data_IF_220731083103
#
_entry.id   IF_220731083103
#
_cell.length_a   1.000
_cell.length_b   1.000
_cell.length_c   1.000
_cell.angle_alpha   90.00
_cell.angle_beta   90.00
_cell.angle_gamma   90.00
#
_symmetry.space_group_name_H-M   'P 1'
#
loop_
_entity.id
_entity.type
_entity.pdbx_description
1 polymer ?
#
# COMPACT_ATOMS: atom_id res chain seq x y z
N UNK A 1 6.36 22.33 -54.42
CA UNK A 1 6.31 22.31 -53.00
C UNK A 1 5.28 20.77 -52.33
N UNK A 2 6.69 20.05 -51.57
CA UNK A 2 6.09 18.83 -50.73
C UNK A 2 5.38 19.31 -49.47
N UNK A 3 4.23 18.88 -49.66
CA UNK A 3 3.52 18.83 -48.39
C UNK A 3 3.81 17.98 -47.39
N UNK A 4 3.76 18.84 -45.94
CA UNK A 4 4.26 18.70 -44.55
C UNK A 4 3.14 17.24 -44.07
N UNK A 5 3.46 16.14 -44.28
CA UNK A 5 2.81 15.36 -43.31
C UNK A 5 2.79 15.47 -42.00
N UNK A 6 1.92 16.25 -41.21
CA UNK A 6 1.18 16.03 -40.42
C UNK A 6 2.06 14.90 -39.20
N UNK A 7 2.63 14.53 -38.76
CA UNK A 7 2.83 13.22 -38.03
C UNK A 7 2.23 13.22 -36.92
N UNK A 8 1.14 12.78 -36.69
CA UNK A 8 0.25 12.35 -35.35
C UNK A 8 0.93 12.02 -34.17
N UNK A 9 1.35 12.76 -33.23
CA UNK A 9 1.87 12.49 -32.04
C UNK A 9 0.75 11.88 -31.13
N UNK A 10 0.79 10.49 -31.52
CA UNK A 10 0.14 9.53 -30.73
C UNK A 10 1.10 9.51 -29.70
N UNK A 11 0.72 10.01 -28.38
CA UNK A 11 1.59 10.09 -26.98
C UNK A 11 1.56 8.34 -26.91
N UNK A 12 2.76 7.27 -26.93
CA UNK A 12 2.39 5.91 -26.49
C UNK A 12 1.43 5.81 -24.74
N UNK A 13 0.76 5.30 -24.76
CA UNK A 13 -0.35 5.28 -23.54
C UNK A 13 0.95 5.10 -22.49
N UNK A 14 0.64 5.36 -21.28
CA UNK A 14 1.38 4.39 -19.98
C UNK A 14 0.86 2.84 -19.89
N UNK A 15 1.14 1.77 -19.97
CA UNK A 15 0.74 0.96 -19.58
C UNK A 15 0.57 0.36 -18.12
N UNK A 16 0.08 0.16 -17.70
CA UNK A 16 0.08 0.23 -16.03
C UNK A 16 -0.64 -1.43 -15.93
N UNK A 17 -0.12 -2.19 -14.68
CA UNK A 17 -0.76 -3.28 -14.56
C UNK A 17 -0.44 -3.15 -12.84
N UNK A 18 -1.93 -3.85 -12.45
CA UNK A 18 -1.93 -3.43 -10.83
C UNK A 18 -2.63 -4.64 -10.19
N UNK A 19 -2.06 -5.31 -9.18
CA UNK A 19 -2.10 -6.68 -8.53
C UNK A 19 -2.86 -6.01 -7.11
N UNK A 20 -3.68 -7.12 -6.50
CA UNK A 20 -4.35 -6.76 -5.50
C UNK A 20 -5.54 -7.83 -5.31
N UNK A 21 -5.54 -8.45 -4.22
CA UNK A 21 -6.30 -9.24 -3.72
C UNK A 21 -8.15 -8.95 -3.70
N UNK A 22 -7.92 -7.57 -3.38
CA UNK A 22 -9.34 -6.73 -3.31
C UNK A 22 -9.73 -6.68 -4.58
N UNK A 23 -10.94 -7.27 -5.15
CA UNK A 23 -11.45 -7.15 -6.33
C UNK A 23 -12.17 -5.68 -6.28
N UNK A 24 -12.95 -4.91 -5.91
CA UNK A 24 -13.26 -3.78 -5.43
C UNK A 24 -12.34 -2.59 -5.92
N UNK A 25 -10.76 -2.74 -5.01
CA UNK A 25 -10.01 -1.94 -5.29
C UNK A 25 -9.69 -2.30 -6.79
N UNK A 26 -9.88 -3.38 -7.36
CA UNK A 26 -9.40 -3.36 -8.66
C UNK A 26 -10.13 -2.77 -9.67
N UNK A 27 -11.42 -3.13 -9.53
CA UNK A 27 -12.77 -2.67 -10.64
C UNK A 27 -12.33 -0.94 -9.95
N UNK A 28 -12.32 -0.23 -8.94
CA UNK A 28 -12.16 1.18 -8.60
C UNK A 28 -11.27 1.84 -9.50
N UNK A 29 -9.90 0.54 -9.69
CA UNK A 29 -8.81 1.51 -10.08
C UNK A 29 -8.64 1.32 -12.03
N UNK A 30 -9.13 0.10 -12.17
CA UNK A 30 -10.08 -0.42 -13.79
C UNK A 30 -10.69 0.91 -14.19
N UNK A 31 -11.86 1.17 -13.52
CA UNK A 31 -12.64 2.15 -13.60
C UNK A 31 -12.65 3.86 -14.00
N UNK A 32 -11.53 3.89 -13.10
CA UNK A 32 -11.12 5.12 -12.87
C UNK A 32 -10.15 5.63 -14.07
N UNK A 33 -9.06 4.82 -13.97
CA UNK A 33 -8.12 5.00 -15.44
C UNK A 33 -8.33 4.15 -16.67
N UNK A 34 -9.25 3.64 -16.78
CA UNK A 34 -9.51 3.41 -18.18
C UNK A 34 -10.53 5.14 -18.56
N UNK A 35 -11.07 5.57 -17.90
CA UNK A 35 -11.23 6.87 -18.36
C UNK A 35 -10.26 8.04 -18.62
N UNK A 36 -9.23 7.98 -17.92
CA UNK A 36 -7.73 8.51 -18.39
C UNK A 36 -6.97 8.03 -19.85
N UNK A 37 -7.57 8.82 -20.91
CA UNK A 37 -7.03 8.32 -22.13
C UNK A 37 -5.50 7.90 -22.74
N UNK A 38 -4.93 8.51 -21.28
CA UNK A 38 -2.94 8.01 -21.35
C UNK A 38 -2.90 7.10 -20.65
N UNK A 39 -3.84 6.34 -20.04
CA UNK A 39 -3.55 5.31 -19.83
C UNK A 39 -4.38 3.92 -20.00
N UNK A 40 -3.31 2.63 -20.15
CA UNK A 40 -3.81 1.24 -20.39
C UNK A 40 -3.65 0.33 -19.31
N UNK A 41 -4.43 -0.11 -19.16
CA UNK A 41 -4.37 -0.69 -17.55
C UNK A 41 -4.79 -1.94 -17.42
N UNK A 42 -4.13 -2.68 -16.74
CA UNK A 42 -4.65 -4.25 -16.95
C UNK A 42 -4.43 -4.67 -15.26
N UNK A 43 -5.24 -5.41 -14.47
CA UNK A 43 -5.43 -6.03 -13.28
C UNK A 43 -4.88 -7.44 -13.03
N UNK A 44 -4.71 -7.86 -11.74
CA UNK A 44 -4.57 -9.51 -11.65
C UNK A 44 -5.31 -9.40 -10.02
N UNK A 45 -5.34 -10.37 -9.79
CA UNK A 45 -5.75 -10.84 -8.58
C UNK A 45 -5.04 -11.52 -7.25
N UNK A 46 -3.87 -11.66 -7.76
CA UNK A 46 -2.29 -11.95 -7.09
C UNK A 46 -1.45 -12.02 -7.99
N UNK A 47 -0.35 -12.56 -6.94
CA UNK A 47 1.42 -12.16 -8.18
C UNK A 47 1.85 -13.26 -9.11
N UNK A 48 0.98 -14.16 -9.09
CA UNK A 48 1.13 -15.37 -10.18
C UNK A 48 0.69 -14.76 -11.24
N UNK A 49 -0.54 -14.31 -11.06
CA UNK A 49 -1.62 -13.53 -12.13
C UNK A 49 -0.70 -12.29 -12.87
N UNK A 50 -0.33 -11.40 -12.03
CA UNK A 50 0.75 -10.36 -12.05
C UNK A 50 1.76 -11.01 -13.24
N UNK A 51 2.46 -11.87 -12.70
CA UNK A 51 3.84 -12.52 -13.40
C UNK A 51 3.49 -12.99 -15.05
N UNK A 52 2.36 -13.80 -15.05
CA UNK A 52 1.93 -14.43 -16.38
C UNK A 52 1.23 -12.88 -17.42
N UNK A 53 0.97 -12.03 -16.76
CA UNK A 53 0.43 -10.73 -17.45
C UNK A 53 1.72 -10.48 -18.28
N UNK A 54 2.52 -10.20 -17.53
CA UNK A 54 3.64 -9.57 -17.78
C UNK A 54 4.32 -10.53 -18.94
N UNK A 55 4.62 -11.73 -18.60
CA UNK A 55 5.14 -12.43 -19.87
C UNK A 55 4.58 -12.87 -20.93
N UNK A 56 2.86 -12.35 -20.81
CA UNK A 56 1.61 -12.45 -21.85
C UNK A 56 1.80 -11.16 -23.01
N UNK A 57 2.33 -10.35 -22.38
CA UNK A 57 2.03 -8.88 -22.85
C UNK A 57 3.84 -8.01 -22.56
N UNK A 58 4.73 -8.38 -22.28
CA UNK A 58 5.67 -8.14 -22.05
C UNK A 58 6.01 -6.80 -20.97
N UNK A 59 6.88 -6.52 -20.84
CA UNK A 59 6.89 -5.44 -19.52
C UNK A 59 6.04 -4.35 -19.80
N UNK A 60 5.79 -3.16 -18.30
CA UNK A 60 4.68 -2.52 -18.21
C UNK A 60 5.53 -1.10 -17.96
N UNK A 61 4.74 0.06 -18.03
CA UNK A 61 5.64 1.22 -17.78
C UNK A 61 5.46 1.25 -16.59
N UNK A 62 4.46 1.13 -15.69
CA UNK A 62 4.70 0.79 -14.48
C UNK A 62 3.68 -0.61 -13.53
N UNK A 63 4.36 -1.33 -12.41
CA UNK A 63 3.58 -2.28 -12.11
C UNK A 63 3.18 -1.59 -10.75
N UNK A 64 2.08 -2.10 -10.41
CA UNK A 64 1.40 -1.92 -8.82
C UNK A 64 1.24 -2.94 -8.14
N UNK A 65 2.01 -3.55 -7.05
CA UNK A 65 1.47 -4.88 -6.16
C UNK A 65 1.11 -4.66 -4.99
N UNK A 66 0.45 -5.20 -4.18
CA UNK A 66 -0.40 -4.92 -3.00
C UNK A 66 0.92 -6.03 -1.81
N UNK A 67 1.04 -5.61 -1.46
CA UNK A 67 2.12 -6.27 -0.25
C UNK A 67 1.05 -7.38 0.75
N UNK A 68 -0.05 -7.44 0.86
CA UNK A 68 -0.64 -7.93 1.51
C UNK A 68 -1.66 -9.24 0.36
N UNK A 69 -1.53 -9.49 -0.65
CA UNK A 69 -1.66 -10.67 -1.72
C UNK A 69 -1.43 -12.06 -1.52
N UNK A 70 -1.93 -12.68 -2.02
CA UNK A 70 -1.15 -14.03 -2.65
C UNK A 70 -0.08 -14.09 -3.05
N UNK A 71 1.23 -14.82 -2.72
CA UNK A 71 2.16 -14.91 -3.63
C UNK A 71 3.30 -13.74 -3.17
N UNK A 72 2.94 -13.05 -2.53
CA UNK A 72 3.86 -11.97 -2.22
C UNK A 72 5.02 -12.24 -1.30
N UNK A 73 4.54 -13.48 -0.18
CA UNK A 73 5.63 -13.61 0.81
C UNK A 73 5.93 -12.06 1.10
N UNK A 74 6.05 -11.39 1.48
CA UNK A 74 6.30 -9.97 1.85
C UNK A 74 6.96 -9.04 0.81
N UNK A 75 7.82 -8.29 0.95
CA UNK A 75 8.81 -6.93 -0.38
C UNK A 75 9.29 -8.67 -0.97
N UNK A 76 9.92 -9.76 -0.50
CA UNK A 76 10.01 -10.38 -2.16
C UNK A 76 9.35 -10.74 -3.57
N UNK A 77 8.36 -11.19 -3.41
CA UNK A 77 7.52 -10.78 -4.39
C UNK A 77 7.45 -9.54 -5.19
N UNK A 78 7.87 -8.25 -4.20
CA UNK A 78 8.23 -7.36 -5.13
C UNK A 78 9.57 -7.29 -6.36
N UNK A 79 10.23 -8.58 -5.70
CA UNK A 79 11.80 -8.58 -5.95
C UNK A 79 11.62 -9.45 -7.69
N UNK A 80 10.33 -10.22 -7.24
CA UNK A 80 9.87 -11.11 -8.54
C UNK A 80 8.88 -9.99 -9.59
N UNK A 81 8.70 -9.57 -9.22
CA UNK A 81 7.72 -8.00 -9.97
C UNK A 81 8.65 -7.34 -10.58
N UNK A 82 9.41 -6.71 -9.84
CA UNK A 82 10.56 -5.94 -10.60
C UNK A 82 11.55 -6.42 -11.73
N UNK A 83 12.01 -8.22 -11.29
CA UNK A 83 13.21 -8.23 -11.91
C UNK A 83 12.03 -9.02 -13.17
N UNK A 84 10.88 -9.49 -13.21
CA UNK A 84 9.55 -9.96 -14.47
C UNK A 84 9.18 -8.66 -15.12
N UNK A 85 9.66 -7.43 -14.40
CA UNK A 85 9.11 -5.71 -15.14
C UNK A 85 10.48 -5.32 -15.92
N UNK A 86 11.59 -6.30 -16.12
CA UNK A 86 12.71 -5.81 -16.84
C UNK A 86 13.57 -4.96 -16.16
N UNK A 87 13.49 -4.57 -14.41
CA UNK A 87 13.92 -3.59 -13.88
C UNK A 87 12.71 -1.92 -14.43
N UNK A 88 11.90 -1.91 -14.66
CA UNK A 88 10.98 -0.84 -15.02
C UNK A 88 10.34 -0.30 -14.02
N UNK A 89 9.72 0.63 -13.81
CA UNK A 89 8.74 1.06 -12.61
C UNK A 89 7.96 0.61 -11.91
N UNK A 90 8.56 -0.39 -10.81
CA UNK A 90 7.46 -1.42 -9.69
C UNK A 90 7.82 -0.88 -7.97
N UNK A 91 6.31 -0.54 -7.57
CA UNK A 91 6.24 -0.27 -6.50
C UNK A 91 4.83 -0.96 -5.84
N UNK A 92 5.25 -0.96 -4.69
CA UNK A 92 3.74 -1.06 -3.64
C UNK A 92 2.49 -0.08 -3.71
N UNK A 93 1.15 -1.03 -3.93
CA UNK A 93 -0.02 -0.47 -3.45
C UNK A 93 -0.41 -0.87 -1.72
N UNK A 94 -0.35 0.04 -0.99
CA UNK A 94 -0.90 -1.03 0.57
C UNK A 94 -1.11 0.33 1.02
N UNK A 95 -2.18 -0.20 2.20
CA UNK A 95 -2.79 0.65 3.16
C UNK A 95 -1.84 1.13 4.36
N UNK A 96 -0.79 0.44 4.91
CA UNK A 96 0.16 0.68 6.30
C UNK A 96 1.74 0.28 5.87
N UNK A 97 2.53 0.83 5.07
CA UNK A 97 4.03 0.47 4.90
C UNK A 97 4.26 0.30 6.37
N UNK A 98 5.49 -0.24 6.58
CA UNK A 98 6.82 0.17 7.87
C UNK A 98 7.29 0.63 7.31
N UNK A 99 8.17 1.57 7.82
CA UNK A 99 9.77 2.22 7.89
C UNK A 99 10.38 1.32 6.98
N UNK A 100 10.48 0.27 7.47
CA UNK A 100 11.39 -0.83 6.83
C UNK A 100 10.74 -1.03 5.63
N UNK A 101 9.83 -1.85 5.31
CA UNK A 101 9.08 -1.74 4.05
C UNK A 101 9.67 -1.00 3.37
N UNK A 102 9.18 0.23 3.55
CA UNK A 102 9.80 1.48 2.46
C UNK A 102 11.74 1.22 2.17
N UNK A 103 12.15 1.05 3.03
CA UNK A 103 13.53 0.92 3.33
C UNK A 103 13.82 0.09 2.35
N UNK A 104 13.87 -0.97 2.61
CA UNK A 104 13.56 -2.21 1.75
C UNK A 104 13.60 -2.75 -0.16
N UNK A 105 12.21 -1.55 -0.07
CA UNK A 105 11.56 -1.46 -1.53
C UNK A 105 12.64 -0.62 -2.17
N UNK A 106 12.89 0.36 -1.32
CA UNK A 106 13.79 1.25 -2.29
C UNK A 106 15.45 0.49 -2.24
N UNK A 107 16.12 0.23 -1.60
CA UNK A 107 17.61 -0.42 -1.62
C UNK A 107 17.21 -1.65 -2.86
N UNK A 108 15.69 -2.35 -2.79
CA UNK A 108 15.82 -2.85 -4.25
C UNK A 108 15.81 -2.31 -5.55
N UNK A 109 15.47 -1.01 -5.52
CA UNK A 109 15.72 -0.49 -6.73
C UNK A 109 13.79 -0.24 -7.40
N UNK A 110 13.02 -0.24 -5.73
CA UNK A 110 11.61 -0.02 -6.20
C UNK A 110 11.21 1.25 -6.30
N UNK A 111 10.64 1.57 -7.42
CA UNK A 111 10.25 2.79 -7.51
C UNK A 111 9.30 3.84 -6.11
N UNK A 112 8.81 2.97 -5.66
CA UNK A 112 8.41 3.44 -3.63
C UNK A 112 6.96 3.25 -3.58
N UNK A 113 5.93 3.80 -3.20
CA UNK A 113 4.43 3.08 -2.48
C UNK A 113 3.83 4.13 -2.79
N UNK A 114 2.35 3.70 -3.30
CA UNK A 114 1.30 4.56 -2.98
C UNK A 114 0.57 3.45 -1.75
N UNK A 115 -0.14 4.57 -0.99
CA UNK A 115 -0.91 4.47 -0.24
C UNK A 115 -2.23 3.93 -0.57
N UNK A 116 -3.24 3.14 -0.59
CA UNK A 116 -4.66 2.98 -0.93
C UNK A 116 -5.44 3.67 -0.32
N UNK A 117 -5.72 4.98 0.54
CA UNK A 117 -6.35 5.66 0.71
C UNK A 117 -5.55 7.01 0.05
N UNK A 118 -4.94 6.78 -0.97
CA UNK A 118 -4.53 8.07 -1.68
C UNK A 118 -5.58 8.40 -2.95
N UNK A 119 -6.33 9.77 -2.86
CA UNK A 119 -7.08 10.09 -3.65
C UNK A 119 -7.05 9.88 -5.10
N UNK A 120 -7.95 9.52 -5.78
CA UNK A 120 -7.94 8.77 -7.08
C UNK A 120 -6.69 9.82 -8.12
N UNK A 121 -7.23 11.34 -7.27
CA UNK A 121 -6.76 12.11 -8.56
C UNK A 121 -5.17 12.45 -8.30
N UNK A 122 -4.74 12.15 -7.17
CA UNK A 122 -3.05 12.26 -6.87
C UNK A 122 -2.90 10.81 -7.24
N UNK A 123 -3.10 9.71 -6.92
CA UNK A 123 -3.00 8.36 -7.53
C UNK A 123 -2.48 8.52 -8.96
N UNK A 124 -3.02 9.05 -9.77
CA UNK A 124 -2.78 9.36 -11.47
C UNK A 124 -1.62 10.15 -11.63
N UNK A 125 -1.59 11.10 -10.68
CA UNK A 125 -0.18 12.08 -10.66
C UNK A 125 1.05 10.95 -10.11
N UNK A 126 0.60 10.56 -9.13
CA UNK A 126 1.73 9.38 -8.24
C UNK A 126 2.43 8.42 -9.23
N UNK A 127 1.43 7.69 -10.37
CA UNK A 127 1.34 6.91 -11.30
C UNK A 127 1.96 7.41 -12.32
N UNK A 128 2.01 8.89 -13.01
CA UNK A 128 2.40 9.36 -13.97
C UNK A 128 4.14 9.58 -13.31
N UNK A 129 4.24 10.04 -12.74
CA UNK A 129 5.78 10.68 -12.10
C UNK A 129 6.24 9.33 -11.57
N UNK A 130 5.80 7.78 -11.38
CA UNK A 130 6.76 6.90 -11.28
C UNK A 130 7.15 6.21 -12.96
N UNK A 131 5.75 5.79 -13.67
CA UNK A 131 6.10 5.61 -14.89
C UNK A 131 7.12 6.45 -15.83
N UNK A 132 7.35 7.81 -15.30
CA UNK A 132 8.54 8.64 -15.83
C UNK A 132 10.24 8.01 -15.24
N UNK A 133 9.89 7.40 -14.40
CA UNK A 133 11.21 6.52 -13.80
C UNK A 133 11.40 7.26 -12.58
N UNK A 134 10.59 8.39 -12.13
CA UNK A 134 10.31 9.06 -10.59
C UNK A 134 10.59 8.08 -9.73
N UNK A 135 11.10 8.10 -8.09
CA UNK A 135 10.64 7.56 -7.40
C UNK A 135 9.86 8.35 -6.19
N UNK A 136 8.43 7.70 -5.58
CA UNK A 136 7.66 8.20 -4.79
C UNK A 136 7.26 7.56 -3.14
N UNK A 137 7.37 8.41 -2.54
CA UNK A 137 6.91 8.04 -1.01
C UNK A 137 5.71 9.21 -0.53
N UNK A 138 4.92 8.84 0.34
CA UNK A 138 4.40 9.54 0.84
C UNK A 138 5.16 10.69 1.40
N UNK A 139 5.25 11.72 2.24
CA UNK A 139 6.00 12.73 2.59
C UNK A 139 5.55 12.57 4.23
N UNK A 140 4.05 11.83 4.34
CA UNK A 140 4.03 11.19 6.02
C UNK A 140 4.59 10.16 6.50
N UNK A 141 5.15 9.28 5.26
CA UNK A 141 6.32 8.43 5.94
C UNK A 141 7.69 9.07 5.44
N UNK A 142 8.32 9.89 5.45
CA UNK A 142 9.36 10.94 5.43
C UNK A 142 9.21 11.25 6.62
N UNK A 143 8.70 11.31 7.39
CA UNK A 143 8.69 12.33 8.76
C UNK A 143 9.80 11.73 9.78
N UNK A 144 10.78 11.89 10.53
CA UNK A 144 11.34 10.90 11.09
C UNK A 144 10.36 10.50 12.27
N UNK A 145 9.65 11.71 12.60
CA UNK A 145 8.92 11.34 14.09
C UNK A 145 8.02 10.58 13.97
N UNK A 146 7.23 10.25 12.48
CA UNK A 146 6.35 9.16 12.40
C UNK A 146 6.71 7.93 12.35
N UNK A 147 8.34 8.09 11.82
CA UNK A 147 9.43 6.88 11.49
C UNK A 147 9.80 6.27 13.11
N UNK A 148 9.87 7.24 14.02
CA UNK A 148 10.08 7.37 15.22
C UNK A 148 8.80 6.14 16.00
N UNK A 149 7.93 7.00 15.93
CA UNK A 149 6.54 6.44 16.46
C UNK A 149 6.51 4.50 16.41
N UNK A 150 6.69 4.74 14.95
CA UNK A 150 6.77 3.24 14.26
C UNK A 150 8.01 2.33 14.36
N UNK A 151 8.68 2.96 14.82
CA UNK A 151 10.02 1.90 15.04
C UNK A 151 10.45 1.47 16.82
N UNK A 152 9.98 0.98 17.66
CA UNK A 152 9.99 0.47 18.41
C UNK A 152 9.46 -0.71 18.56
N UNK A 153 9.96 -2.24 18.06
CA UNK A 153 10.02 -3.25 18.55
C UNK A 153 8.52 -3.86 17.49
N UNK A 154 9.21 -4.75 16.34
CA UNK A 154 8.09 -4.97 15.59
C UNK A 154 6.45 -5.35 16.04
N UNK A 155 5.67 -4.54 16.38
CA UNK A 155 4.35 -4.77 16.76
C UNK A 155 3.40 -5.44 15.52
N UNK A 156 2.62 -6.58 15.79
CA UNK A 156 1.79 -6.83 14.61
C UNK A 156 0.79 -6.20 15.13
N UNK A 157 0.63 -5.00 15.58
CA UNK A 157 -0.61 -4.11 14.98
C UNK A 157 -0.75 -3.13 14.25
N UNK A 158 -1.52 -3.07 13.76
CA UNK A 158 -1.78 -1.70 12.50
C UNK A 158 -1.86 -0.73 13.16
N UNK A 159 -1.65 0.47 12.70
CA UNK A 159 -1.59 1.77 13.10
C UNK A 159 -3.05 2.12 13.73
N UNK A 160 -4.36 2.22 13.64
CA UNK A 160 -5.10 1.90 14.30
C UNK A 160 -5.38 1.15 15.13
N UNK A 161 -4.90 0.21 15.25
CA UNK A 161 -4.70 -0.66 16.43
C UNK A 161 -4.30 -0.56 17.58
N UNK A 162 -2.74 0.63 17.60
CA UNK A 162 -2.15 1.36 17.88
C UNK A 162 -2.90 2.27 18.56
N UNK A 163 -3.80 3.02 18.23
CA UNK A 163 -3.97 4.31 18.39
C UNK A 163 -5.33 3.77 19.20
N UNK A 164 -5.94 2.43 19.16
CA UNK A 164 -6.87 1.98 20.38
C UNK A 164 -6.43 1.39 21.21
N UNK A 165 -5.01 0.59 20.99
CA UNK A 165 -4.49 0.31 22.26
C UNK A 165 -3.93 1.71 23.07
N UNK A 166 -3.63 2.82 22.51
CA UNK A 166 -2.72 3.74 23.00
C UNK A 166 -4.09 4.50 24.20
N UNK A 167 -5.26 4.41 23.81
CA UNK A 167 -6.33 4.63 24.53
C UNK A 167 -6.91 3.49 25.63
N UNK A 168 -6.62 2.30 25.25
CA UNK A 168 -6.80 1.15 26.28
C UNK A 168 -5.94 1.37 27.44
N UNK A 169 -4.84 1.60 27.06
CA UNK A 169 -3.88 1.72 28.18
C UNK A 169 -4.36 3.52 28.77
N UNK A 170 -4.74 3.69 28.81
CA UNK A 170 -5.01 5.23 29.24
C UNK A 170 -6.63 4.71 30.06
N UNK A 171 -7.35 3.32 29.94
CA UNK A 171 -8.34 2.76 30.82
C UNK A 171 -9.57 3.34 30.13
N UNK A 172 -9.62 4.08 29.13
CA UNK A 172 -10.66 4.82 28.20
C UNK A 172 -11.62 3.53 28.13
N UNK A 173 -13.30 3.39 28.42
CA UNK A 173 -14.19 2.85 27.64
C UNK A 173 -14.51 2.77 26.27
N UNK A 174 -14.52 1.45 25.45
CA UNK A 174 -14.82 1.43 23.94
C UNK A 174 -15.99 2.91 22.91
N UNK A 175 -16.75 3.51 24.14
CA UNK A 175 -17.50 4.10 23.97
C UNK A 175 -16.71 6.03 23.80
N UNK A 176 -15.75 6.27 24.79
CA UNK A 176 -14.78 7.40 24.54
C UNK A 176 -13.83 6.81 23.34
N UNK A 177 -13.26 5.84 23.65
CA UNK A 177 -12.37 5.98 21.95
C UNK A 177 -13.30 6.08 20.60
N UNK A 178 -14.11 5.60 20.85
CA UNK A 178 -14.88 5.73 19.51
C UNK A 178 -15.54 7.25 19.25
N UNK A 179 -15.64 8.06 20.28
CA UNK A 179 -16.19 9.64 20.00
C UNK A 179 -14.59 10.02 20.17
N UNK A 180 -13.64 9.66 20.58
CA UNK A 180 -11.59 10.51 19.85
C UNK A 180 -11.39 9.90 18.79
N UNK A 181 -11.47 8.42 18.24
CA UNK A 181 -11.25 8.43 16.84
C UNK A 181 -12.21 8.59 15.87
N UNK A 182 -13.43 8.84 15.96
CA UNK A 182 -15.06 9.38 15.08
C UNK A 182 -14.70 8.12 14.97
N UNK A 183 -15.27 6.47 15.40
CA UNK A 183 -15.60 5.59 15.10
C UNK A 183 -16.95 5.27 15.53
N UNK A 184 -17.41 4.08 15.11
CA UNK A 184 -18.41 3.29 15.63
C UNK A 184 -18.05 2.49 17.16
N UNK A 185 -18.61 2.57 17.99
CA UNK A 185 -18.61 1.60 18.82
C UNK A 185 -18.48 0.13 18.71
N UNK A 186 -19.11 -0.33 17.49
CA UNK A 186 -18.89 -1.71 16.91
C UNK A 186 -17.33 -2.38 16.75
N UNK A 187 -16.76 -0.90 16.05
CA UNK A 187 -15.77 -1.16 15.36
C UNK A 187 -14.76 -1.10 16.20
N UNK A 188 -14.40 -0.12 17.26
CA UNK A 188 -13.72 0.00 18.46
C UNK A 188 -13.69 -1.22 18.91
N UNK A 189 -14.68 -2.16 19.00
CA UNK A 189 -14.81 -3.28 19.78
C UNK A 189 -14.21 -4.92 18.94
N UNK A 190 -14.35 -4.16 17.36
CA UNK A 190 -13.94 -4.91 16.72
C UNK A 190 -12.20 -5.13 17.01
N UNK A 191 -11.53 -4.12 16.87
CA UNK A 191 -10.31 -3.30 16.78
C UNK A 191 -10.04 -4.00 18.28
N UNK A 192 -10.11 -4.34 19.35
CA UNK A 192 -9.75 -4.51 20.56
C UNK A 192 -9.81 -5.85 20.71
N UNK A 193 -11.25 -6.67 20.19
CA UNK A 193 -10.67 -8.23 19.69
C UNK A 193 -9.43 -8.84 18.51
N UNK A 194 -9.37 -7.77 17.62
CA UNK A 194 -8.27 -8.23 16.78
C UNK A 194 -7.40 -7.99 17.75
N UNK A 195 -6.59 -6.89 18.43
CA UNK A 195 -5.47 -6.48 19.29
C UNK A 195 -5.30 -7.10 20.18
N UNK A 196 -6.19 -7.88 20.92
CA UNK A 196 -6.26 -9.46 21.89
C UNK A 196 -5.74 -10.34 20.86
N UNK A 197 -6.40 -11.06 19.88
CA UNK A 197 -6.14 -12.01 19.04
C UNK A 197 -4.58 -11.78 18.65
N UNK A 198 -4.01 -10.66 17.73
CA UNK A 198 -2.49 -10.29 17.70
C UNK A 198 -1.68 -10.22 18.93
N UNK A 199 -1.69 -9.90 19.65
CA UNK A 199 -1.07 -10.17 21.29
C UNK A 199 -1.17 -11.33 22.03
N UNK A 200 -1.88 -12.25 21.58
CA UNK A 200 -1.78 -13.85 22.18
C UNK A 200 -3.16 -13.43 23.62
N UNK A 201 -3.47 -12.25 23.89
CA UNK A 201 -4.05 -11.72 25.59
C UNK A 201 -5.24 -12.27 25.05
N UNK A 202 -6.18 -12.83 26.63
CA UNK A 202 -7.31 -13.43 26.76
C UNK A 202 -8.46 -11.99 27.04
N UNK A 203 -8.56 -10.71 27.17
CA UNK A 203 -8.73 -9.44 27.61
C UNK A 203 -7.97 -8.35 27.14
N UNK A 204 -8.67 -6.91 27.35
CA UNK A 204 -8.12 -6.03 27.04
C UNK A 204 -6.99 -5.64 28.07
N UNK A 205 -7.13 -5.89 29.19
CA UNK A 205 -6.34 -5.54 30.49
C UNK A 205 -4.91 -6.48 30.18
N UNK A 206 -5.01 -7.96 29.75
CA UNK A 206 -4.20 -8.40 29.45
C UNK A 206 -3.22 -7.79 27.97
N UNK A 207 -3.65 -7.44 27.06
CA UNK A 207 -3.63 -6.83 26.10
C UNK A 207 -2.52 -6.05 26.33
N UNK A 208 -3.06 -4.45 27.28
CA UNK A 208 -2.42 -3.52 27.32
C UNK A 208 -1.17 -4.09 28.27
N UNK A 209 -1.03 -5.18 29.03
CA UNK A 209 0.32 -5.50 29.84
C UNK A 209 1.16 -5.81 28.62
N UNK A 210 0.76 -7.20 27.82
CA UNK A 210 1.74 -7.57 26.99
C UNK A 210 2.16 -6.00 25.99
N UNK A 211 1.31 -5.30 26.00
CA UNK A 211 2.04 -4.47 24.69
C UNK A 211 2.70 -3.70 25.50
N UNK A 212 2.88 -3.19 26.84
CA UNK A 212 3.99 -2.83 27.48
C UNK A 212 5.37 -3.48 28.03
N UNK A 213 5.33 -4.64 27.74
CA UNK A 213 6.02 -5.48 28.33
C UNK A 213 7.10 -5.91 27.08
N UNK A 214 6.33 -5.49 25.60
CA UNK A 214 7.01 -5.64 24.28
C UNK A 214 7.87 -4.46 23.70
N UNK A 215 7.33 -3.24 25.36
CA UNK A 215 7.36 -2.07 24.38
C UNK A 215 6.68 -1.71 23.22
N UNK A 216 5.50 -1.89 22.84
CA UNK A 216 5.06 -1.62 22.06
C UNK A 216 4.27 0.24 22.13
N UNK A 217 3.79 0.41 23.63
CA UNK A 217 3.36 1.35 23.69
C UNK A 217 3.92 1.86 25.17
#
# INVERSE_FOLDING_TARGET
MPKATASSMHGSKISVLIADDHAMILEMFDHFLSNLPEFEVRTAPDLDAALSIIDEHGAFDLVLVDLQMPGMNGVGGLKKALDKNEGRPTALLTSDPTAQVISEILQMGGSGVILKTTSLKNLANEMRFMAAGGRYVPVELLDPHMMKSRGTAQSPLSTREMDVLALLAEGRPNREIAEELSLAEATVKMHVKSICTKLGANNRTQAVIVAQDKNYI
#
